data_IF_139386535074
#
_entry.id   IF_139386535074
#
_cell.length_a   1.000
_cell.length_b   1.000
_cell.length_c   1.000
_cell.angle_alpha   90.00
_cell.angle_beta   90.00
_cell.angle_gamma   90.00
#
_symmetry.space_group_name_H-M   'P 1'
#
loop_
_entity.id
_entity.type
_entity.pdbx_description
1 polymer ?
#
# COMPACT_ATOMS: atom_id res chain seq x y z
N UNK A 1 -17.18 15.07 -3.19
CA UNK A 1 -16.58 13.82 -2.14
C UNK A 1 -16.49 12.38 -3.26
N UNK A 2 -15.22 11.98 -3.33
CA UNK A 2 -15.07 10.46 -3.89
C UNK A 2 -15.08 9.66 -2.85
N UNK A 3 -15.88 8.95 -2.05
CA UNK A 3 -15.73 7.99 -1.14
C UNK A 3 -16.90 6.74 -1.24
N UNK A 4 -16.51 5.19 -0.75
CA UNK A 4 -17.13 4.52 -1.62
C UNK A 4 -18.56 4.25 -1.24
N UNK A 5 -18.96 4.90 -0.22
CA UNK A 5 -20.40 4.82 0.75
C UNK A 5 -21.27 5.97 -0.23
N UNK A 6 -20.60 6.99 -0.82
CA UNK A 6 -22.04 7.62 -1.29
C UNK A 6 -22.70 6.92 -2.86
N UNK A 7 -22.60 5.80 -3.26
CA UNK A 7 -23.46 5.18 -3.94
C UNK A 7 -25.05 5.46 -3.48
N UNK A 8 -25.07 5.30 -2.39
CA UNK A 8 -26.83 5.64 -1.72
C UNK A 8 -26.98 6.72 -1.64
N UNK A 9 -26.66 7.54 -2.96
CA UNK A 9 -27.20 9.23 -2.33
C UNK A 9 -27.76 9.55 -3.80
N UNK A 10 -28.98 10.58 -3.44
CA UNK A 10 -29.80 11.03 -4.77
C UNK A 10 -28.92 11.35 -6.01
N UNK A 11 -27.78 11.73 -5.60
CA UNK A 11 -26.54 12.22 -6.77
C UNK A 11 -25.60 11.56 -6.41
N UNK A 12 -25.11 9.99 -7.25
CA UNK A 12 -24.59 8.92 -7.03
C UNK A 12 -23.20 9.91 -7.45
N UNK A 13 -21.83 10.28 -6.90
CA UNK A 13 -20.84 10.29 -7.45
C UNK A 13 -19.83 9.11 -8.40
N UNK A 14 -19.36 9.40 -9.04
CA UNK A 14 -18.62 8.55 -9.86
C UNK A 14 -17.78 8.16 -8.97
N UNK A 15 -17.49 6.68 -8.43
CA UNK A 15 -16.27 6.09 -7.47
C UNK A 15 -15.37 6.40 -8.10
N UNK A 16 -14.19 6.70 -7.68
CA UNK A 16 -12.77 6.30 -8.06
C UNK A 16 -12.03 5.89 -6.67
N UNK A 17 -11.68 4.09 -6.72
CA UNK A 17 -10.86 3.60 -5.84
C UNK A 17 -9.81 4.14 -5.48
N UNK A 18 -9.31 5.24 -4.28
CA UNK A 18 -8.13 5.89 -3.80
C UNK A 18 -7.02 4.62 -3.95
N UNK A 19 -7.21 3.39 -3.15
CA UNK A 19 -6.90 2.09 -2.58
C UNK A 19 -6.85 1.22 -3.36
N UNK A 20 -5.69 -0.14 -4.13
CA UNK A 20 -5.50 -0.92 -4.44
C UNK A 20 -4.82 -1.64 -3.83
N UNK A 21 -5.07 -3.13 -4.75
CA UNK A 21 -4.35 -4.39 -3.74
C UNK A 21 -3.26 -5.40 -4.92
N UNK A 22 -2.24 -5.75 -4.46
CA UNK A 22 -1.60 -6.36 -5.07
C UNK A 22 -1.27 -8.17 -4.03
N UNK A 23 -1.65 -9.15 -5.14
CA UNK A 23 -1.48 -10.34 -4.74
C UNK A 23 -0.24 -10.75 -4.94
N UNK A 24 1.07 -11.55 -4.04
CA UNK A 24 2.45 -11.49 -4.19
C UNK A 24 2.50 -13.51 -3.86
N UNK A 25 3.08 -14.01 -4.64
CA UNK A 25 3.57 -15.65 -4.29
C UNK A 25 4.95 -15.93 -5.02
N UNK A 26 5.29 -16.96 -4.64
CA UNK A 26 6.92 -17.13 -5.17
C UNK A 26 8.19 -16.15 -4.53
N UNK A 27 9.34 -16.33 -5.08
CA UNK A 27 10.08 -15.19 -5.01
C UNK A 27 10.81 -14.85 -3.27
N UNK A 28 10.30 -15.99 -2.60
CA UNK A 28 10.50 -15.80 -1.24
C UNK A 28 10.11 -14.97 -0.36
N UNK A 29 8.49 -14.16 -0.70
CA UNK A 29 8.30 -13.25 -0.20
C UNK A 29 7.19 -14.31 1.18
N UNK A 30 7.15 -13.30 1.55
CA UNK A 30 6.58 -13.56 3.34
C UNK A 30 5.04 -13.53 2.99
N UNK A 31 3.90 -14.96 3.26
CA UNK A 31 2.50 -14.72 3.25
C UNK A 31 2.53 -13.89 4.55
N UNK A 32 1.13 -13.14 4.54
CA UNK A 32 0.91 -12.23 4.85
C UNK A 32 -0.41 -11.53 4.72
N UNK A 33 -0.56 -10.72 5.33
CA UNK A 33 -1.43 -9.21 4.84
C UNK A 33 -0.56 -8.11 5.21
N UNK A 34 -0.02 -7.35 4.08
CA UNK A 34 0.31 -6.04 4.61
C UNK A 34 -0.51 -4.71 4.68
N UNK A 35 -0.69 -3.86 4.94
CA UNK A 35 -1.70 -2.57 5.15
C UNK A 35 -3.27 -3.59 5.54
N UNK A 36 -4.18 -2.07 6.06
CA UNK A 36 -5.14 -2.40 5.90
C UNK A 36 -6.50 -1.10 5.34
N UNK A 37 -7.58 -1.02 5.36
CA UNK A 37 -8.47 -0.11 5.11
C UNK A 37 -9.55 -0.17 6.26
N UNK A 38 -10.12 0.77 6.70
CA UNK A 38 -11.20 1.12 7.46
C UNK A 38 -12.43 1.05 7.00
N UNK A 39 -13.33 0.87 7.46
CA UNK A 39 -14.68 0.69 7.34
C UNK A 39 -15.23 1.56 5.87
N UNK A 40 -14.90 2.71 5.80
CA UNK A 40 -15.09 3.67 4.33
C UNK A 40 -14.39 3.60 3.44
N UNK A 41 -13.30 1.99 4.05
CA UNK A 41 -12.46 1.82 2.88
C UNK A 41 -11.34 2.88 2.15
N UNK A 42 -11.06 3.57 3.26
CA UNK A 42 -9.88 4.40 3.44
C UNK A 42 -8.58 3.64 3.87
N UNK A 43 -7.41 4.30 3.59
CA UNK A 43 -6.02 3.77 3.51
C UNK A 43 -6.05 3.80 5.32
N UNK A 44 -5.41 2.47 6.13
CA UNK A 44 -4.61 3.15 7.27
C UNK A 44 -3.15 3.22 7.24
N UNK A 45 -2.43 4.28 8.05
CA UNK A 45 -1.29 4.20 7.90
C UNK A 45 -0.89 2.56 8.64
N UNK A 46 0.35 2.80 8.18
CA UNK A 46 1.51 1.35 8.31
C UNK A 46 2.90 1.66 8.37
N UNK A 47 3.20 0.84 9.47
CA UNK A 47 5.09 1.21 9.47
C UNK A 47 5.88 0.19 8.32
N UNK A 48 6.79 0.77 7.83
CA UNK A 48 6.85 0.36 6.14
C UNK A 48 7.52 -0.76 6.42
N UNK A 49 8.80 -1.16 7.35
CA UNK A 49 9.40 -2.17 7.54
C UNK A 49 8.80 -3.21 8.02
N UNK A 50 7.40 -3.69 8.63
CA UNK A 50 6.61 -4.69 8.78
C UNK A 50 5.66 -4.77 7.85
N UNK A 51 4.97 -3.74 7.67
CA UNK A 51 3.54 -3.64 6.72
C UNK A 51 2.54 -3.29 7.78
N UNK A 52 2.84 -3.38 8.77
CA UNK A 52 1.07 -3.49 9.69
C UNK A 52 1.10 -1.98 10.13
N UNK A 53 -0.28 -1.97 10.65
CA UNK A 53 -0.90 -1.00 10.66
C UNK A 53 -0.32 0.09 11.97
N UNK A 54 -0.39 1.23 12.14
CA UNK A 54 0.31 1.78 12.58
C UNK A 54 0.12 3.48 12.59
N UNK A 55 -0.53 4.19 13.78
CA UNK A 55 -1.55 5.26 13.93
C UNK A 55 -0.10 6.39 13.81
N UNK A 56 1.03 6.29 13.80
CA UNK A 56 2.62 6.94 13.84
C UNK A 56 2.97 6.60 12.46
N UNK A 57 2.56 5.40 11.66
CA UNK A 57 3.06 5.35 10.43
C UNK A 57 2.71 6.13 9.19
N UNK A 58 2.92 5.68 8.27
CA UNK A 58 2.84 6.40 6.70
C UNK A 58 1.77 5.67 5.74
N UNK A 59 1.04 6.47 5.29
CA UNK A 59 0.20 5.77 4.05
C UNK A 59 0.73 4.92 3.22
N UNK A 60 0.73 4.02 2.64
CA UNK A 60 1.31 2.97 1.91
C UNK A 60 1.27 3.23 0.59
N UNK A 61 2.57 3.82 -0.48
CA UNK A 61 2.08 4.01 -1.51
C UNK A 61 2.50 3.24 -2.69
N UNK A 62 1.96 3.24 -3.78
CA UNK A 62 2.84 2.52 -4.90
C UNK A 62 4.60 2.58 -4.93
N UNK A 63 5.01 3.61 -4.52
CA UNK A 63 6.38 3.92 -4.75
C UNK A 63 7.12 3.22 -3.49
N UNK A 64 6.56 2.95 -2.51
CA UNK A 64 7.07 2.57 -1.23
C UNK A 64 6.62 0.60 -1.69
N UNK A 65 5.76 0.01 -2.44
CA UNK A 65 5.70 -0.75 -3.01
C UNK A 65 6.86 -1.44 -3.63
N UNK A 66 6.76 -0.61 -4.77
CA UNK A 66 7.64 -0.83 -6.16
C UNK A 66 9.18 -0.34 -5.62
N UNK A 67 9.46 0.26 -4.65
CA UNK A 67 10.60 0.42 -4.13
C UNK A 67 11.27 -1.20 -3.42
N UNK A 68 10.55 -1.20 -2.69
CA UNK A 68 10.50 -2.70 -1.68
C UNK A 68 11.08 -3.74 -2.80
N UNK A 69 10.06 -3.76 -3.50
CA UNK A 69 10.28 -4.97 -5.06
C UNK A 69 11.60 -5.18 -5.27
N UNK A 70 12.27 -3.78 -6.14
CA UNK A 70 13.20 -3.98 -6.45
C UNK A 70 14.28 -4.36 -5.36
N UNK A 71 14.41 -3.63 -4.60
CA UNK A 71 15.40 -4.02 -3.46
C UNK A 71 15.20 -5.78 -2.89
N UNK A 72 13.75 -6.06 -2.64
CA UNK A 72 13.95 -8.01 -2.57
C UNK A 72 14.27 -8.07 -4.11
N UNK A 73 14.49 -7.70 -5.15
CA UNK A 73 15.18 -8.76 -6.08
C UNK A 73 16.65 -8.22 -6.19
N UNK A 74 17.31 -7.68 -5.08
CA UNK A 74 18.44 -6.84 -4.85
C UNK A 74 18.98 -5.33 -6.02
N UNK A 75 18.20 -4.68 -5.96
CA UNK A 75 18.59 -3.89 -7.24
C UNK A 75 18.05 -2.79 -6.37
N UNK A 76 18.99 -1.61 -6.21
CA UNK A 76 18.72 -0.31 -5.93
C UNK A 76 17.49 0.06 -6.06
N UNK A 77 16.49 0.64 -5.22
CA UNK A 77 15.58 1.51 -5.90
C UNK A 77 15.66 2.93 -6.11
N UNK A 78 16.84 3.86 -5.56
CA UNK A 78 16.77 5.00 -5.66
C UNK A 78 17.55 4.84 -7.09
N UNK A 79 17.71 4.19 -7.64
CA UNK A 79 18.05 4.79 -9.42
C UNK A 79 16.86 5.03 -10.09
N UNK A 80 15.73 4.76 -9.52
CA UNK A 80 14.46 4.87 -10.28
C UNK A 80 13.24 5.57 -9.60
N UNK A 81 13.19 5.44 -8.39
CA UNK A 81 12.35 5.92 -6.91
C UNK A 81 13.05 6.71 -6.31
N UNK A 82 13.59 7.83 -6.15
CA UNK A 82 14.62 8.89 -5.51
C UNK A 82 13.65 8.85 -4.06
N UNK A 83 14.40 9.17 -2.81
CA UNK A 83 13.49 9.42 -1.57
C UNK A 83 12.57 9.04 -1.08
N UNK A 84 12.10 7.40 -1.36
CA UNK A 84 11.10 6.67 -1.12
C UNK A 84 11.52 5.76 -0.25
N UNK A 85 10.78 5.78 1.22
CA UNK A 85 10.95 4.63 1.87
C UNK A 85 10.63 3.39 1.64
N UNK A 86 11.45 2.41 1.44
CA UNK A 86 10.71 1.20 0.91
C UNK A 86 9.92 0.11 1.57
N UNK A 87 8.92 -0.26 0.88
CA UNK A 87 8.14 -1.24 2.13
C UNK A 87 8.68 -2.35 1.87
N UNK A 88 9.36 -3.31 3.22
CA UNK A 88 10.29 -4.31 3.50
C UNK A 88 9.26 -5.07 4.02
N UNK A 89 7.98 -5.24 4.41
CA UNK A 89 6.91 -6.59 5.01
C UNK A 89 7.14 -7.42 4.04
N UNK A 90 6.11 -7.78 2.85
CA UNK A 90 6.98 -8.88 2.51
C UNK A 90 7.89 -9.66 2.17
N UNK A 91 8.90 -8.63 1.96
CA UNK A 91 9.81 -8.84 1.51
C UNK A 91 11.58 -9.26 2.26
N UNK A 92 10.94 -8.60 3.95
CA UNK A 92 11.91 -8.87 4.61
C UNK A 92 12.10 -10.41 4.99
#
# INVERSE_FOLDING_TARGET
SRTPRLNGQPQPGKDHWPVTSALLFGGGVRAGRYGATDDALGALRVRLDDGRVDDRGSLLQYANFAAGLLEHLGVSSRRWIANVEPLHGPFA
#
